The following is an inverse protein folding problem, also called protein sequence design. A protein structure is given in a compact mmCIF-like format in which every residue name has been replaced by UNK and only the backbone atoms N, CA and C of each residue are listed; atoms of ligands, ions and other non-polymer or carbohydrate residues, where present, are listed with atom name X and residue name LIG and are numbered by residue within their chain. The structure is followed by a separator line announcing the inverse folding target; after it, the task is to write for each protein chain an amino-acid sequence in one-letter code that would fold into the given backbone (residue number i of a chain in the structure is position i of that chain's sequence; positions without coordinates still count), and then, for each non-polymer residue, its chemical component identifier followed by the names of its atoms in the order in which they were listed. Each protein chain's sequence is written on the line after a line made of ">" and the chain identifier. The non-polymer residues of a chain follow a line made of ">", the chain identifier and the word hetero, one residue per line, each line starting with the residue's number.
data_IF_123695512967
#
_entry.id   IF_123695512967
#
_cell.length_a   1.000
_cell.length_b   1.000
_cell.length_c   1.000
_cell.angle_alpha   90.00
_cell.angle_beta   90.00
_cell.angle_gamma   90.00
#
_symmetry.space_group_name_H-M   'P 1'
#
loop_
_entity.id
_entity.type
_entity.pdbx_description
1 polymer ?
#
# COMPACT_ATOMS: atom_id res chain seq x y z
N UNK A 1 40.43 26.06 8.75
CA UNK A 1 38.77 24.98 8.53
C UNK A 1 38.88 24.18 8.09
N UNK A 2 38.41 23.33 7.71
CA UNK A 2 38.41 21.89 6.39
C UNK A 2 37.24 22.24 5.77
N UNK A 3 37.32 21.94 4.47
CA UNK A 3 36.46 22.00 3.45
C UNK A 3 35.15 20.90 3.67
N UNK A 4 33.97 21.67 3.76
CA UNK A 4 32.89 20.29 4.46
C UNK A 4 32.42 19.58 3.41
N UNK A 5 32.38 20.03 2.07
CA UNK A 5 32.72 19.03 0.88
C UNK A 5 33.61 17.80 1.02
N UNK A 6 34.56 17.68 1.37
CA UNK A 6 35.67 16.92 1.33
C UNK A 6 35.40 16.16 3.05
N UNK A 7 34.94 16.22 4.03
CA UNK A 7 34.29 15.88 5.16
C UNK A 7 33.46 14.89 4.95
N UNK A 8 32.46 15.50 3.82
CA UNK A 8 31.08 14.75 3.54
C UNK A 8 31.46 13.69 2.57
N UNK A 9 32.56 14.19 2.08
CA UNK A 9 33.29 12.39 0.83
C UNK A 9 33.75 11.71 1.73
N UNK A 10 34.21 11.86 2.86
CA UNK A 10 35.37 10.94 3.56
C UNK A 10 34.41 10.25 4.59
N UNK A 11 33.38 11.10 5.39
CA UNK A 11 32.06 10.36 5.94
C UNK A 11 31.53 9.68 5.49
N UNK A 12 31.38 9.76 4.22
CA UNK A 12 30.46 9.01 2.98
C UNK A 12 31.12 7.66 2.85
N UNK A 13 32.40 8.05 2.80
CA UNK A 13 33.39 6.75 2.30
C UNK A 13 33.21 5.59 3.27
N UNK A 14 33.95 6.08 4.61
CA UNK A 14 33.66 5.05 5.73
C UNK A 14 32.40 4.37 6.03
N UNK A 15 30.99 5.29 5.85
CA UNK A 15 29.85 4.85 5.75
C UNK A 15 29.71 3.05 4.79
N UNK A 16 29.84 4.28 3.42
CA UNK A 16 29.59 2.50 2.54
C UNK A 16 30.44 1.30 2.84
N UNK A 17 31.42 1.54 2.77
CA UNK A 17 32.84 0.36 3.88
C UNK A 17 32.22 0.01 4.89
N UNK A 18 30.94 0.63 6.09
CA UNK A 18 31.30 -0.47 6.59
C UNK A 18 29.72 -0.92 6.75
N UNK A 19 28.62 -0.34 5.23
CA UNK A 19 27.59 -1.46 4.82
C UNK A 19 28.35 -2.20 3.93
N UNK A 20 29.29 -2.11 3.21
CA UNK A 20 29.75 -3.66 2.38
C UNK A 20 30.35 -4.31 3.36
N UNK A 21 30.58 -4.31 4.48
CA UNK A 21 31.42 -5.29 5.73
C UNK A 21 29.57 -6.05 6.63
N UNK A 22 28.48 -5.52 6.27
CA UNK A 22 27.65 -5.70 6.63
C UNK A 22 26.86 -6.82 5.75
N UNK A 23 26.82 -6.41 4.70
CA UNK A 23 26.24 -6.85 3.44
C UNK A 23 27.01 -8.24 3.35
N UNK A 24 28.53 -8.31 2.89
CA UNK A 24 29.32 -9.47 3.05
C UNK A 24 28.44 -10.52 4.00
N UNK A 25 28.83 -10.39 5.63
CA UNK A 25 28.33 -10.94 6.27
C UNK A 25 27.08 -11.58 6.77
N UNK A 26 25.90 -10.64 6.10
CA UNK A 26 24.60 -11.28 6.03
C UNK A 26 24.48 -12.25 4.87
N UNK A 27 25.22 -12.13 3.79
CA UNK A 27 25.24 -12.87 2.76
C UNK A 27 26.11 -14.36 3.05
N UNK A 28 27.29 -14.22 4.00
CA UNK A 28 27.47 -15.18 4.46
C UNK A 28 26.77 -16.20 5.16
N UNK A 29 26.51 -15.38 6.26
CA UNK A 29 25.37 -16.10 7.53
C UNK A 29 24.33 -16.52 6.58
N UNK A 30 23.71 -16.15 5.27
CA UNK A 30 22.46 -16.43 4.50
C UNK A 30 22.72 -17.93 3.96
N UNK A 31 23.79 -17.86 2.86
CA UNK A 31 24.14 -19.11 2.63
C UNK A 31 24.71 -20.42 3.98
N UNK A 32 25.06 -20.17 4.74
CA UNK A 32 25.33 -21.09 6.01
C UNK A 32 24.08 -21.37 6.67
N UNK A 33 23.31 -20.29 6.74
CA UNK A 33 21.74 -20.55 7.44
C UNK A 33 20.43 -21.05 6.84
N UNK A 34 20.74 -20.79 5.55
CA UNK A 34 19.91 -21.01 4.25
C UNK A 34 19.64 -22.35 4.56
N UNK A 35 18.50 -22.89 5.03
CA UNK A 35 18.13 -24.57 5.01
C UNK A 35 17.01 -23.94 3.86
N UNK A 36 17.35 -25.05 2.92
CA UNK A 36 15.78 -25.20 1.87
C UNK A 36 15.34 -26.24 2.33
N UNK A 37 13.89 -25.69 2.60
CA UNK A 37 13.23 -27.10 3.24
C UNK A 37 13.18 -28.34 2.50
N UNK A 38 13.62 -29.50 2.70
CA UNK A 38 13.34 -30.40 1.79
C UNK A 38 11.70 -30.89 2.51
N UNK A 39 11.27 -30.45 0.85
CA UNK A 39 9.50 -30.59 1.07
C UNK A 39 10.21 -32.63 2.21
N UNK A 40 9.59 -33.15 2.79
CA UNK A 40 9.95 -34.32 3.58
C UNK A 40 8.96 -35.30 2.51
N UNK A 41 9.57 -35.70 1.46
CA UNK A 41 9.26 -36.77 0.82
C UNK A 41 8.78 -37.89 1.17
N UNK A 42 8.13 -38.00 2.32
CA UNK A 42 7.52 -39.40 2.75
C UNK A 42 5.96 -39.53 3.52
N UNK A 43 5.20 -38.27 3.33
CA UNK A 43 4.21 -38.26 3.71
C UNK A 43 3.05 -37.66 2.61
N UNK A 44 3.38 -38.17 1.34
CA UNK A 44 1.98 -38.60 0.26
C UNK A 44 1.55 -40.02 0.45
N UNK A 45 0.82 -39.80 1.59
CA UNK A 45 -0.01 -40.95 1.18
C UNK A 45 -0.97 -40.94 0.19
N UNK A 46 -1.09 -41.84 -0.63
CA UNK A 46 -1.90 -42.01 -1.69
C UNK A 46 -3.42 -42.27 -0.85
N UNK A 47 -4.42 -41.27 -1.57
CA UNK A 47 -5.08 -40.72 -0.72
C UNK A 47 -6.74 -42.21 -1.18
N UNK A 48 -6.84 -43.07 -0.23
CA UNK A 48 -7.39 -44.43 -0.59
C UNK A 48 -8.59 -43.85 -1.18
N UNK A 49 -8.60 -44.74 -2.43
CA UNK A 49 -9.97 -44.79 -3.11
C UNK A 49 -11.46 -44.70 -2.79
N UNK A 50 -12.07 -43.36 -2.65
CA UNK A 50 -13.70 -43.37 -2.11
C UNK A 50 -14.16 -44.40 -2.91
N UNK A 51 -15.06 -44.86 -1.72
CA UNK A 51 -16.05 -45.92 -2.54
C UNK A 51 -17.45 -45.20 -3.56
N UNK A 52 -17.16 -45.09 -3.99
CA UNK A 52 -18.27 -44.28 -5.15
C UNK A 52 -19.90 -44.80 -4.55
N UNK A 53 -20.48 -43.98 -3.65
CA UNK A 53 -22.31 -44.24 -3.09
C UNK A 53 -23.01 -44.53 -4.65
N UNK A 54 -23.99 -45.37 -4.31
CA UNK A 54 -24.43 -45.53 -5.68
C UNK A 54 -26.46 -44.40 -5.41
N UNK A 55 -25.44 -42.97 -6.03
CA UNK A 55 -26.39 -41.56 -6.06
C UNK A 55 -27.52 -42.06 -7.19
N UNK A 56 -28.66 -41.49 -7.05
CA UNK A 56 -30.16 -41.81 -7.57
C UNK A 56 -30.12 -40.96 -8.34
N UNK A 57 -29.83 -40.47 -9.78
CA UNK A 57 -30.41 -39.38 -10.56
C UNK A 57 -31.56 -39.31 -10.98
N UNK A 58 -32.62 -38.71 -9.99
CA UNK A 58 -33.97 -38.74 -10.25
C UNK A 58 -34.00 -36.78 -10.58
N UNK A 59 -34.53 -36.16 -12.13
CA UNK A 59 -34.08 -35.26 -12.30
C UNK A 59 -35.86 -34.78 -12.11
N UNK A 60 -35.48 -33.81 -10.98
CA UNK A 60 -36.46 -32.72 -10.59
C UNK A 60 -37.25 -32.24 -12.24
N UNK A 61 -38.43 -32.06 -12.98
CA UNK A 61 -38.78 -31.12 -13.63
C UNK A 61 -38.97 -30.10 -13.21
N UNK A 62 -37.49 -28.92 -13.21
CA UNK A 62 -37.50 -28.14 -13.32
C UNK A 62 -37.95 -27.45 -14.09
N UNK A 63 -38.68 -26.21 -14.02
CA UNK A 63 -39.42 -25.19 -14.69
C UNK A 63 -38.34 -24.82 -16.03
N UNK A 64 -38.71 -24.73 -17.51
CA UNK A 64 -38.06 -24.03 -18.19
C UNK A 64 -37.31 -23.05 -17.66
N UNK A 65 -36.26 -22.34 -17.54
CA UNK A 65 -35.61 -20.99 -18.67
C UNK A 65 -36.75 -19.75 -18.24
N UNK A 66 -37.59 -19.74 -19.68
CA UNK A 66 -38.43 -19.29 -19.91
C UNK A 66 -39.98 -19.06 -19.23
N UNK A 67 -40.46 -19.68 -18.53
CA UNK A 67 -41.65 -20.12 -17.54
C UNK A 67 -41.10 -19.39 -16.46
N UNK A 68 -39.80 -19.08 -15.81
CA UNK A 68 -39.27 -18.70 -15.19
C UNK A 68 -38.86 -17.37 -14.93
N UNK A 69 -38.10 -17.00 -15.96
CA UNK A 69 -38.00 -15.75 -16.74
C UNK A 69 -39.91 -14.85 -16.68
N UNK A 70 -40.71 -15.37 -16.88
CA UNK A 70 -41.99 -15.00 -16.92
C UNK A 70 -42.43 -14.31 -16.13
N UNK A 71 -42.09 -15.59 -14.51
CA UNK A 71 -42.53 -14.96 -13.32
C UNK A 71 -42.07 -14.20 -12.65
N UNK A 72 -40.45 -13.78 -12.69
CA UNK A 72 -39.84 -13.20 -12.79
C UNK A 72 -39.89 -11.71 -12.94
N UNK A 73 -39.95 -11.93 -14.13
CA UNK A 73 -40.95 -10.05 -15.17
C UNK A 73 -41.79 -9.09 -14.33
N UNK A 74 -42.66 -10.49 -13.98
CA UNK A 74 -44.08 -9.95 -12.86
C UNK A 74 -43.94 -9.08 -11.62
N UNK A 75 -42.50 -10.07 -11.23
CA UNK A 75 -42.29 -9.13 -9.97
C UNK A 75 -41.05 -8.01 -9.47
N UNK A 76 -40.58 -8.04 -11.54
CA UNK A 76 -39.52 -6.98 -11.29
C UNK A 76 -39.49 -5.80 -11.23
N UNK A 77 -40.29 -5.05 -10.63
CA UNK A 77 -40.41 -3.59 -11.07
C UNK A 77 -39.91 -2.94 -9.46
N UNK A 78 -38.55 -3.41 -9.39
CA UNK A 78 -37.57 -2.46 -8.62
C UNK A 78 -36.38 -2.94 -9.09
N UNK A 79 -35.46 -1.90 -10.21
CA UNK A 79 -34.13 -1.54 -10.43
C UNK A 79 -33.69 -1.32 -8.81
N UNK A 80 -33.00 -2.45 -8.57
CA UNK A 80 -31.63 -2.14 -7.78
C UNK A 80 -30.46 -1.27 -8.62
N UNK A 81 -30.67 -0.13 -7.93
CA UNK A 81 -29.70 1.19 -8.39
C UNK A 81 -28.49 0.58 -8.02
N UNK A 82 -27.64 0.37 -8.44
CA UNK A 82 -25.92 0.27 -8.23
C UNK A 82 -25.61 1.49 -7.35
N UNK A 83 -25.12 1.30 -6.33
CA UNK A 83 -24.74 2.91 -5.14
C UNK A 83 -23.58 2.57 -5.68
N UNK A 84 -23.35 4.07 -6.48
CA UNK A 84 -22.27 4.85 -6.81
C UNK A 84 -21.11 5.15 -5.42
N UNK A 85 -19.88 4.64 -5.05
CA UNK A 85 -19.12 4.91 -4.14
C UNK A 85 -18.53 6.14 -4.23
N UNK A 86 -19.15 7.31 -3.24
CA UNK A 86 -18.84 8.22 -2.71
C UNK A 86 -17.44 8.78 -3.01
N UNK A 87 -16.72 9.80 -3.82
CA UNK A 87 -14.66 10.14 -3.73
C UNK A 87 -14.94 11.35 -2.79
N UNK A 88 -14.13 10.94 -2.30
CA UNK A 88 -13.78 12.29 -0.97
C UNK A 88 -13.17 13.43 -1.93
N UNK A 89 -13.74 15.02 -2.43
CA UNK A 89 -13.21 16.24 -3.38
C UNK A 89 -12.31 16.59 -2.02
N UNK A 90 -11.07 16.87 -2.50
CA UNK A 90 -10.18 17.71 -1.43
C UNK A 90 -10.42 19.26 -1.38
N UNK A 91 -10.60 19.76 -0.18
CA UNK A 91 -11.29 21.38 -0.56
C UNK A 91 -10.31 22.48 -0.83
N UNK A 92 -8.35 21.44 -0.90
CA UNK A 92 -7.76 22.24 -0.95
C UNK A 92 -7.03 21.79 -2.10
N UNK A 93 -6.20 22.35 -3.29
CA UNK A 93 -4.85 22.41 -4.07
C UNK A 93 -4.13 21.20 -3.75
N UNK A 94 -3.43 20.26 -4.07
CA UNK A 94 -2.48 19.20 -3.30
C UNK A 94 -0.75 20.27 -3.32
N UNK A 95 -0.49 20.68 -2.34
CA UNK A 95 1.00 21.33 -2.59
C UNK A 95 1.83 20.77 -2.45
N UNK A 96 2.89 20.54 -3.32
CA UNK A 96 3.65 19.14 -3.80
C UNK A 96 5.18 20.23 -2.50
N UNK A 97 5.96 19.11 -2.47
CA UNK A 97 7.37 19.30 -1.27
C UNK A 97 7.90 20.34 -2.05
N UNK A 98 8.06 20.54 -3.08
CA UNK A 98 9.00 21.79 -3.89
C UNK A 98 8.41 23.16 -3.97
N UNK A 99 7.05 23.15 -3.68
CA UNK A 99 6.48 24.24 -3.82
C UNK A 99 6.39 25.15 -3.34
N UNK A 100 6.40 26.78 -4.13
CA UNK A 100 7.27 27.63 -2.74
C UNK A 100 5.69 28.58 -1.68
N UNK A 101 5.38 28.50 -0.82
CA UNK A 101 4.62 28.71 0.04
C UNK A 101 4.75 29.73 0.93
N UNK A 102 3.79 31.05 0.93
CA UNK A 102 4.44 31.89 2.08
C UNK A 102 3.48 30.78 3.56
N UNK A 103 4.19 31.72 4.63
CA UNK A 103 3.75 30.92 5.47
C UNK A 103 4.00 32.74 6.94
N UNK A 104 3.33 32.90 7.59
CA UNK A 104 3.02 33.69 8.67
C UNK A 104 3.03 33.09 9.63
N UNK A 105 3.91 33.79 10.61
CA UNK A 105 4.40 33.53 12.33
C UNK A 105 3.10 33.61 12.90
N UNK A 106 2.82 33.33 13.48
CA UNK A 106 1.48 33.33 14.41
C UNK A 106 1.48 34.17 15.76
N UNK A 107 2.66 34.62 16.26
CA UNK A 107 3.02 35.42 17.48
C UNK A 107 3.72 36.84 16.95
N UNK A 108 4.45 36.51 16.05
CA UNK A 108 5.21 37.74 15.19
C UNK A 108 4.31 38.84 14.21
N UNK A 109 3.62 37.54 13.40
CA UNK A 109 2.88 38.17 12.28
C UNK A 109 3.90 38.35 11.23
N UNK A 110 5.54 37.75 11.43
CA UNK A 110 6.06 38.16 9.90
C UNK A 110 6.17 36.93 9.16
N UNK A 111 6.12 37.40 7.79
CA UNK A 111 5.83 36.62 6.76
C UNK A 111 6.83 35.70 5.75
N UNK A 112 7.27 34.74 5.19
CA UNK A 112 8.50 34.36 5.12
C UNK A 112 8.07 33.42 3.50
N UNK A 113 8.58 33.50 2.99
CA UNK A 113 8.06 32.52 1.39
C UNK A 113 9.39 31.39 1.51
N UNK A 114 8.97 29.85 1.41
CA UNK A 114 9.97 29.04 1.44
C UNK A 114 9.11 27.59 0.86
N UNK A 115 10.21 27.14 0.37
CA UNK A 115 9.68 25.42 -0.09
C UNK A 115 8.72 25.01 0.61
N UNK A 116 8.13 24.40 0.27
CA UNK A 116 7.18 23.41 1.36
C UNK A 116 7.84 22.81 2.46
N UNK A 117 8.38 21.60 1.36
CA UNK A 117 9.85 20.66 2.33
C UNK A 117 10.64 21.63 3.96
N UNK A 118 10.92 22.89 3.47
CA UNK A 118 11.01 23.90 4.80
C UNK A 118 10.13 24.45 5.83
N UNK A 119 8.83 24.66 4.78
CA UNK A 119 7.77 24.90 6.10
C UNK A 119 7.13 23.96 6.68
N UNK A 120 7.23 23.01 6.26
CA UNK A 120 6.37 21.63 6.73
C UNK A 120 6.65 21.41 8.55
N UNK A 121 8.01 21.22 8.38
CA UNK A 121 8.08 21.51 10.30
C UNK A 121 8.00 22.41 10.96
N UNK A 122 7.86 24.23 10.35
CA UNK A 122 7.61 24.95 11.08
C UNK A 122 5.70 25.33 11.02
N UNK A 123 5.16 24.75 10.07
CA UNK A 123 3.74 24.23 10.45
C UNK A 123 3.53 23.24 10.89
N UNK A 124 4.27 22.19 11.04
CA UNK A 124 3.91 21.09 12.32
C UNK A 124 4.11 21.18 13.40
N UNK A 125 5.19 22.64 13.49
CA UNK A 125 5.17 22.89 14.87
C UNK A 125 4.00 23.61 15.31
N UNK A 126 3.38 24.30 15.18
CA UNK A 126 2.18 25.27 15.13
C UNK A 126 2.61 26.71 15.37
N UNK A 127 4.03 27.11 15.06
CA UNK A 127 4.01 28.45 15.10
C UNK A 127 4.07 29.28 13.90
N UNK A 128 3.63 28.34 12.77
CA UNK A 128 3.67 29.36 11.15
C UNK A 128 2.83 28.23 10.63
N UNK A 129 1.38 29.29 10.28
CA UNK A 129 0.55 28.84 9.58
C UNK A 129 0.74 29.38 7.60
N UNK A 130 0.49 28.34 7.16
CA UNK A 130 0.24 28.38 5.47
C UNK A 130 -0.80 29.90 5.25
N UNK A 131 -0.39 31.13 4.91
CA UNK A 131 -1.15 31.61 4.10
C UNK A 131 -1.02 31.57 2.61
N UNK A 132 -2.68 31.14 2.24
CA UNK A 132 -2.94 30.83 0.67
C UNK A 132 -3.20 32.41 -0.09
N UNK A 133 -2.27 33.01 -1.41
CA UNK A 133 -3.09 33.93 -1.98
C UNK A 133 -3.73 34.24 -2.33
#
# INVERSE_FOLDING_TARGET
>A
QKDPLLIYKFESFELFKSMIDQVNKDVISFLFKGEIPQETANVIQEARARRRENVQTTKEEIQNMDERAAQARQAGNTQRQQQVVETIVRERPKIGRNDRVTIKNVMSGENKTLKYKQAEPLITKGDWVLVDD
#
